data_IF_244131987515
#
_entry.id   IF_244131987515
#
_cell.length_a   1.000
_cell.length_b   1.000
_cell.length_c   1.000
_cell.angle_alpha   90.00
_cell.angle_beta   90.00
_cell.angle_gamma   90.00
#
_symmetry.space_group_name_H-M   'P 1'
#
loop_
_entity.id
_entity.type
_entity.pdbx_description
1 polymer ?
#
# COMPACT_ATOMS: atom_id res chain seq x y z
N UNK A 1 14.18 -45.64 8.96
CA UNK A 1 13.08 -44.86 9.01
C UNK A 1 13.87 -43.32 9.96
N UNK A 2 13.81 -42.40 9.06
CA UNK A 2 12.79 -41.64 7.77
C UNK A 2 14.19 -41.70 6.59
N UNK A 3 13.66 -41.91 5.07
CA UNK A 3 14.46 -41.48 3.89
C UNK A 3 13.48 -39.81 3.39
N UNK A 4 14.72 -39.00 3.84
CA UNK A 4 14.42 -37.63 3.10
C UNK A 4 14.85 -37.95 1.69
N UNK A 5 13.32 -37.82 0.63
CA UNK A 5 14.10 -38.14 -0.30
C UNK A 5 14.39 -36.61 -0.78
N UNK A 6 15.18 -36.84 -1.91
CA UNK A 6 16.04 -35.77 -2.71
C UNK A 6 15.08 -35.62 -3.45
N UNK A 7 15.34 -34.23 -4.16
CA UNK A 7 14.63 -33.82 -5.48
C UNK A 7 12.75 -33.15 -4.92
N UNK A 8 12.86 -31.71 -5.08
CA UNK A 8 11.87 -31.21 -5.58
C UNK A 8 12.48 -30.48 -6.99
N UNK A 9 11.89 -30.69 -7.81
CA UNK A 9 12.37 -29.64 -9.53
C UNK A 9 11.97 -28.39 -9.20
N UNK A 10 12.22 -27.24 -8.39
CA UNK A 10 12.39 -26.49 -8.99
C UNK A 10 10.67 -25.58 -9.37
N UNK A 11 10.25 -24.81 -8.28
CA UNK A 11 9.30 -24.10 -9.05
C UNK A 11 8.21 -23.76 -7.80
N UNK A 12 8.84 -22.47 -7.27
CA UNK A 12 7.84 -21.73 -5.69
C UNK A 12 7.79 -20.47 -6.45
N UNK A 13 6.57 -20.53 -6.65
CA UNK A 13 6.05 -19.19 -6.49
C UNK A 13 4.12 -18.96 -5.77
N UNK A 14 4.39 -18.46 -4.73
CA UNK A 14 3.30 -19.24 -3.73
C UNK A 14 2.93 -17.05 -3.47
N UNK A 15 1.92 -16.79 -4.04
CA UNK A 15 0.58 -16.75 -2.80
C UNK A 15 -0.71 -16.94 -3.24
N UNK A 16 -1.32 -18.04 -2.69
CA UNK A 16 -2.75 -19.22 -2.79
C UNK A 16 -2.67 -19.86 -3.71
N UNK A 17 -3.90 -20.74 -3.44
CA UNK A 17 -3.74 -21.80 -4.29
C UNK A 17 -4.89 -21.64 -5.11
N UNK A 18 -5.12 -20.61 -5.22
CA UNK A 18 -6.23 -20.69 -6.77
C UNK A 18 -6.12 -20.65 -8.13
N UNK A 19 -4.78 -20.58 -8.20
CA UNK A 19 -4.01 -20.79 -9.87
C UNK A 19 -3.65 -22.18 -9.94
N UNK A 20 -4.17 -22.93 -11.14
CA UNK A 20 -3.44 -24.30 -11.38
C UNK A 20 -2.08 -23.79 -12.14
N UNK A 21 -2.06 -22.69 -12.52
CA UNK A 21 -0.36 -22.78 -13.32
C UNK A 21 0.33 -21.89 -13.16
N UNK A 22 1.54 -21.93 -12.90
CA UNK A 22 2.84 -21.62 -12.23
C UNK A 22 2.69 -20.06 -13.42
N UNK A 23 2.76 -19.72 -13.95
CA UNK A 23 2.80 -18.32 -15.40
C UNK A 23 1.47 -17.68 -14.89
N UNK A 24 -0.24 -18.44 -14.82
CA UNK A 24 -0.89 -17.60 -14.00
C UNK A 24 -0.76 -16.87 -12.66
N UNK A 25 0.13 -17.53 -11.79
CA UNK A 25 0.51 -17.37 -10.31
C UNK A 25 1.59 -15.85 -10.71
N UNK A 26 2.80 -16.16 -11.49
CA UNK A 26 3.56 -15.06 -11.97
C UNK A 26 2.89 -13.82 -12.34
N UNK A 27 1.64 -14.00 -13.43
CA UNK A 27 0.82 -12.60 -13.79
C UNK A 27 -0.12 -12.07 -13.03
N UNK A 28 -0.37 -12.72 -11.84
CA UNK A 28 -1.39 -12.49 -11.07
C UNK A 28 -0.43 -11.20 -9.90
N UNK A 29 0.36 -12.00 -9.76
CA UNK A 29 1.90 -11.15 -8.51
C UNK A 29 1.95 -9.84 -9.69
N UNK A 30 2.33 -10.00 -10.83
CA UNK A 30 2.73 -8.77 -11.61
C UNK A 30 1.63 -7.46 -11.65
N UNK A 31 0.21 -8.61 -12.30
CA UNK A 31 -0.76 -7.58 -11.55
C UNK A 31 -0.88 -6.62 -10.35
N UNK A 32 -0.52 -7.55 -9.42
CA UNK A 32 -0.97 -6.92 -8.14
C UNK A 32 -0.33 -5.83 -7.54
N UNK A 33 1.91 -5.65 -8.13
CA UNK A 33 2.53 -4.89 -8.05
C UNK A 33 2.20 -3.45 -8.11
N UNK A 34 1.48 -3.66 -9.54
CA UNK A 34 0.97 -3.49 -11.09
C UNK A 34 -0.37 -2.03 -10.03
N UNK A 35 -0.81 -2.94 -9.50
CA UNK A 35 -1.91 -1.86 -9.10
C UNK A 35 -1.70 -1.05 -7.60
N UNK A 36 -0.53 -1.68 -7.01
CA UNK A 36 -0.45 -0.50 -5.95
C UNK A 36 0.59 0.57 -6.35
N UNK A 37 1.11 0.53 -7.85
CA UNK A 37 1.55 1.67 -8.01
C UNK A 37 0.76 2.77 -7.66
N UNK A 38 -0.65 2.96 -8.05
CA UNK A 38 -1.19 4.36 -8.04
C UNK A 38 -0.90 5.02 -6.54
N UNK A 39 -1.29 3.94 -5.69
CA UNK A 39 -1.26 4.12 -4.07
C UNK A 39 0.47 4.46 -3.67
N UNK A 40 1.13 4.19 -4.48
CA UNK A 40 2.85 4.49 -4.13
C UNK A 40 3.58 5.21 -4.53
N UNK A 41 2.75 6.40 -5.91
CA UNK A 41 3.22 7.26 -6.17
C UNK A 41 2.53 8.13 -5.12
N UNK A 42 1.60 8.27 -5.05
CA UNK A 42 0.53 9.12 -3.87
C UNK A 42 1.08 8.87 -2.12
N UNK A 43 2.53 8.01 -2.44
CA UNK A 43 3.28 7.78 -1.35
C UNK A 43 2.79 7.25 -0.04
N UNK A 44 1.29 6.56 -0.20
CA UNK A 44 0.78 6.18 0.86
C UNK A 44 1.25 5.00 2.14
N UNK A 45 1.54 5.06 2.96
CA UNK A 45 1.98 3.80 3.97
C UNK A 45 1.65 2.53 3.50
N UNK A 46 0.34 2.22 3.09
CA UNK A 46 -0.40 1.11 2.47
C UNK A 46 -1.98 1.27 1.95
N UNK A 47 -2.64 0.17 2.07
CA UNK A 47 -3.54 0.21 1.57
C UNK A 47 -4.72 0.79 2.60
N UNK A 48 -4.58 0.48 3.64
CA UNK A 48 -4.98 0.87 4.72
C UNK A 48 -5.33 2.59 4.89
N UNK A 49 -3.74 2.93 4.70
CA UNK A 49 -3.86 4.38 4.34
C UNK A 49 -5.07 5.07 3.56
N UNK A 50 -5.99 5.88 4.26
CA UNK A 50 -7.25 6.14 3.61
C UNK A 50 -7.52 7.73 4.02
N UNK A 51 -6.70 7.99 5.08
CA UNK A 51 -6.27 9.48 5.67
C UNK A 51 -6.54 10.67 4.52
N UNK A 52 -7.62 11.36 4.38
CA UNK A 52 -7.76 12.46 3.47
C UNK A 52 -7.52 13.93 4.83
N UNK A 53 -6.20 14.23 4.53
CA UNK A 53 -5.82 15.59 4.61
C UNK A 53 -6.73 16.97 4.98
N UNK A 54 -6.68 17.69 5.48
CA UNK A 54 -7.43 18.89 5.13
C UNK A 54 -6.25 19.93 4.70
N UNK A 55 -6.66 20.20 3.70
CA UNK A 55 -5.34 21.11 3.14
C UNK A 55 -5.76 22.71 3.11
N UNK A 56 -6.94 22.81 2.79
CA UNK A 56 -7.35 24.22 3.80
C UNK A 56 -8.26 24.52 5.43
N UNK A 57 -7.30 24.62 6.20
CA UNK A 57 -8.28 24.44 7.08
C UNK A 57 -8.43 25.91 7.75
N UNK A 58 -9.66 25.79 7.82
CA UNK A 58 -10.36 27.23 8.75
C UNK A 58 -9.90 27.96 9.09
N UNK A 59 -9.28 27.48 10.25
CA UNK A 59 -8.03 28.74 11.51
C UNK A 59 -7.20 29.19 10.48
N UNK A 60 -6.47 29.14 9.62
CA UNK A 60 -4.96 29.72 8.96
C UNK A 60 -6.12 30.43 7.51
N UNK A 61 -7.19 30.56 7.27
CA UNK A 61 -7.62 31.13 5.75
C UNK A 61 -8.90 31.68 6.39
N UNK A 62 -9.56 31.84 7.50
CA UNK A 62 -10.73 32.71 7.93
C UNK A 62 -10.08 33.45 9.52
N UNK A 63 -10.94 34.56 8.92
CA UNK A 63 -10.93 35.63 10.24
C UNK A 63 -9.56 36.74 10.12
N UNK A 64 -9.49 37.75 10.74
CA UNK A 64 -8.62 38.56 10.84
C UNK A 64 -7.84 38.61 12.18
N UNK A 65 -6.91 38.83 12.21
CA UNK A 65 -5.93 39.64 13.46
C UNK A 65 -6.40 40.81 13.64
N UNK A 66 -6.94 40.93 14.80
CA UNK A 66 -7.07 42.04 15.52
C UNK A 66 -6.08 42.64 16.66
N UNK A 67 -6.28 43.57 17.34
CA UNK A 67 -5.12 44.61 17.83
C UNK A 67 -5.67 43.31 19.52
N UNK A 68 -4.90 42.68 20.17
CA UNK A 68 -4.50 41.87 20.99
C UNK A 68 -4.19 40.79 21.31
N UNK A 69 -4.85 39.61 21.66
CA UNK A 69 -4.41 38.06 21.80
C UNK A 69 -4.06 37.72 20.59
N UNK A 70 -3.47 36.98 20.27
CA UNK A 70 -3.15 35.62 19.16
C UNK A 70 -3.70 34.34 18.52
N UNK A 71 -4.36 33.95 17.75
CA UNK A 71 -4.23 32.37 18.53
C UNK A 71 -3.39 31.48 18.18
N UNK A 72 -1.80 31.99 17.77
CA UNK A 72 -0.95 31.21 17.79
C UNK A 72 0.40 31.94 18.45
N UNK A 73 0.74 31.16 19.36
CA UNK A 73 2.33 31.64 20.45
C UNK A 73 3.43 31.97 18.99
#
# INVERSE_FOLDING_TARGET
MMLRTLMSPTREVVPGEGYKDSEQKIKALKLAKKSSNKRDKSARRGEADRVIPNMKPKHLFSGKRSNGKIERH
#
